data_IF_543471512554
#
_entry.id   IF_543471512554
#
_cell.length_a   1.000
_cell.length_b   1.000
_cell.length_c   1.000
_cell.angle_alpha   90.00
_cell.angle_beta   90.00
_cell.angle_gamma   90.00
#
_symmetry.space_group_name_H-M   'P 1'
#
loop_
_entity.id
_entity.type
_entity.pdbx_description
1 polymer ?
#
# COMPACT_ATOMS: atom_id res chain seq x y z
N UNK A 1 -4.84 -3.67 -17.35
CA UNK A 1 -4.48 -5.06 -17.27
C UNK A 1 -3.05 -5.21 -17.30
N UNK A 2 -2.24 -4.27 -18.28
CA UNK A 2 -0.66 -4.58 -18.62
C UNK A 2 0.10 -3.66 -17.57
N UNK A 3 -0.45 -2.73 -16.91
CA UNK A 3 0.48 -2.02 -16.36
C UNK A 3 0.88 -2.77 -14.99
N UNK A 4 -0.09 -3.19 -14.51
CA UNK A 4 0.18 -3.81 -13.21
C UNK A 4 0.99 -5.04 -12.49
N UNK A 5 0.85 -6.17 -14.10
CA UNK A 5 1.11 -6.95 -13.64
C UNK A 5 2.76 -6.73 -14.31
N UNK A 6 2.89 -5.88 -14.88
CA UNK A 6 4.74 -5.36 -15.18
C UNK A 6 5.08 -4.78 -14.34
N UNK A 7 4.82 -3.97 -13.19
CA UNK A 7 4.70 -3.38 -12.15
C UNK A 7 5.27 -4.13 -11.01
N UNK A 8 4.64 -5.35 -10.87
CA UNK A 8 4.80 -6.78 -9.70
C UNK A 8 5.42 -7.67 -10.05
N UNK A 9 5.95 -7.36 -11.38
CA UNK A 9 7.33 -8.37 -12.16
C UNK A 9 8.40 -7.39 -11.86
N UNK A 10 8.63 -6.22 -11.71
CA UNK A 10 9.50 -5.41 -11.71
C UNK A 10 9.90 -5.57 -10.04
N UNK A 11 8.90 -5.12 -9.54
CA UNK A 11 9.30 -5.30 -8.01
C UNK A 11 10.07 -6.77 -7.03
N UNK A 12 9.44 -7.76 -7.55
CA UNK A 12 9.70 -9.10 -7.59
C UNK A 12 11.29 -9.44 -7.99
N UNK A 13 11.80 -8.87 -9.48
CA UNK A 13 12.98 -9.18 -9.93
C UNK A 13 14.12 -8.22 -8.86
N UNK A 14 13.39 -6.82 -8.44
CA UNK A 14 14.22 -5.86 -7.72
C UNK A 14 14.39 -6.64 -6.33
N UNK A 15 13.28 -7.16 -5.83
CA UNK A 15 13.58 -7.73 -4.52
C UNK A 15 15.01 -9.05 -4.37
N UNK A 16 14.52 -9.94 -5.58
CA UNK A 16 15.17 -11.27 -5.73
C UNK A 16 16.69 -10.78 -5.89
N UNK A 17 17.25 -9.35 -6.82
CA UNK A 17 18.49 -8.91 -6.81
C UNK A 17 19.00 -8.15 -5.61
N UNK A 18 18.22 -7.48 -4.95
CA UNK A 18 18.36 -6.93 -3.28
C UNK A 18 18.90 -8.27 -2.29
N UNK A 19 18.10 -9.31 -2.23
CA UNK A 19 18.77 -10.74 -1.64
C UNK A 19 20.04 -11.44 -2.06
N UNK A 20 20.04 -11.39 -3.25
CA UNK A 20 21.25 -12.45 -3.62
C UNK A 20 22.74 -11.09 -3.27
N UNK A 21 22.28 -10.25 -3.59
CA UNK A 21 23.46 -9.01 -3.46
C UNK A 21 23.58 -9.22 -1.81
N UNK A 22 23.13 -9.30 -0.76
CA UNK A 22 23.17 -8.99 0.53
C UNK A 22 23.60 -10.61 0.93
N UNK A 23 23.00 -11.32 0.84
CA UNK A 23 23.93 -12.80 0.86
C UNK A 23 25.07 -13.01 0.20
N UNK A 24 25.78 -12.19 -0.58
CA UNK A 24 26.71 -12.14 -1.00
C UNK A 24 27.96 -11.45 -0.77
N UNK A 25 27.30 -10.39 0.20
CA UNK A 25 27.93 -9.74 0.98
C UNK A 25 27.99 -9.25 2.40
N UNK A 26 27.25 -10.47 2.92
CA UNK A 26 27.17 -10.43 4.62
C UNK A 26 26.66 -9.61 5.30
N UNK A 27 25.57 -8.96 4.32
CA UNK A 27 24.44 -7.79 4.67
C UNK A 27 23.19 -8.67 5.34
N UNK A 28 22.59 -8.43 6.61
CA UNK A 28 21.70 -8.67 7.23
C UNK A 28 20.58 -7.53 6.58
N UNK A 29 19.69 -8.29 5.66
CA UNK A 29 18.93 -7.41 5.03
C UNK A 29 17.30 -7.92 5.80
N UNK A 30 16.56 -6.99 5.51
CA UNK A 30 14.97 -6.98 6.31
C UNK A 30 14.24 -6.63 5.33
N UNK A 31 13.53 -7.07 4.73
CA UNK A 31 12.29 -6.43 4.09
C UNK A 31 11.11 -6.43 4.12
N UNK A 32 10.55 -4.97 4.20
CA UNK A 32 9.03 -4.94 4.50
C UNK A 32 8.13 -4.37 3.12
N UNK A 33 7.18 -5.76 2.94
CA UNK A 33 5.89 -6.16 1.67
C UNK A 33 5.14 -5.01 2.01
N UNK A 34 4.80 -4.03 1.82
CA UNK A 34 3.57 -3.05 1.63
C UNK A 34 2.34 -3.74 0.51
N UNK A 35 1.04 -3.90 0.67
CA UNK A 35 0.22 -3.66 0.02
C UNK A 35 -0.22 -2.36 -0.59
N UNK A 36 -1.47 -1.66 -0.31
CA UNK A 36 -1.94 -0.37 -0.19
C UNK A 36 -1.55 0.51 0.71
N UNK A 37 -0.78 1.73 0.67
CA UNK A 37 -0.64 2.49 2.23
C UNK A 37 -1.60 3.60 1.61
N UNK A 38 -2.54 3.90 2.54
CA UNK A 38 -3.60 5.14 3.00
C UNK A 38 -2.92 5.71 4.01
N UNK A 39 -3.43 6.76 4.82
CA UNK A 39 -3.39 7.67 5.94
C UNK A 39 -2.76 8.79 5.29
N UNK A 40 -2.59 10.12 6.50
CA UNK A 40 -1.85 11.17 6.70
C UNK A 40 -1.03 11.42 5.42
N UNK A 41 -1.16 12.17 4.93
CA UNK A 41 -0.07 12.87 3.71
C UNK A 41 1.12 13.57 4.72
N UNK A 42 2.30 13.36 4.34
CA UNK A 42 3.39 14.50 4.96
C UNK A 42 3.92 14.73 3.59
N UNK A 43 3.74 14.38 2.27
CA UNK A 43 4.74 15.21 1.53
C UNK A 43 3.19 15.94 0.95
N UNK A 44 4.28 16.92 -0.29
CA UNK A 44 3.07 17.98 -0.66
C UNK A 44 2.41 17.12 -2.10
N UNK A 45 2.45 15.73 -2.60
CA UNK A 45 2.21 15.60 -3.56
C UNK A 45 1.36 14.10 -3.62
N UNK A 46 0.45 13.91 -4.21
CA UNK A 46 -0.37 12.61 -3.95
C UNK A 46 0.72 11.43 -4.34
N UNK A 47 0.66 10.19 -3.76
CA UNK A 47 1.52 8.96 -3.93
C UNK A 47 -0.04 8.12 -5.08
N UNK A 48 0.35 7.17 -5.62
CA UNK A 48 -0.11 6.21 -6.47
C UNK A 48 -1.47 5.27 -5.63
N UNK A 49 -1.48 5.14 -4.61
CA UNK A 49 -1.99 4.34 -3.85
C UNK A 49 -3.28 5.59 -3.10
N UNK A 50 -3.01 6.97 -3.02
CA UNK A 50 -3.46 7.71 -2.59
C UNK A 50 -4.57 8.21 -4.14
N UNK A 51 -4.01 8.38 -5.14
CA UNK A 51 -4.75 8.99 -6.38
C UNK A 51 -5.47 7.59 -6.95
N UNK A 52 -5.23 6.61 -6.43
CA UNK A 52 -6.31 5.29 -6.53
C UNK A 52 -7.27 5.00 -5.61
N UNK A 53 -7.14 5.77 -4.28
CA UNK A 53 -7.94 5.32 -3.71
C UNK A 53 -9.59 6.77 -3.48
N UNK A 54 -8.94 7.74 -3.99
CA UNK A 54 -9.59 8.93 -4.15
C UNK A 54 -10.87 8.20 -4.96
N UNK A 55 -10.18 7.09 -6.53
CA UNK A 55 -11.10 6.80 -6.97
C UNK A 55 -12.00 5.53 -6.24
N UNK A 56 -11.61 4.94 -5.44
CA UNK A 56 -12.75 3.44 -5.22
C UNK A 56 -13.56 3.64 -4.29
N UNK A 57 -13.87 5.02 -3.95
CA UNK A 57 -15.42 5.01 -3.50
C UNK A 57 -15.95 5.00 -4.53
N UNK A 58 -16.11 5.50 -5.60
CA UNK A 58 -16.44 5.05 -7.36
C UNK A 58 -16.70 4.09 -7.62
N UNK A 59 -15.79 3.14 -7.67
CA UNK A 59 -15.25 2.27 -7.61
C UNK A 59 -16.12 0.54 -7.05
N UNK A 60 -16.06 1.11 -5.39
CA UNK A 60 -17.16 0.37 -4.73
C UNK A 60 -18.50 0.17 -4.90
N UNK A 61 -19.08 1.03 -5.11
CA UNK A 61 -20.32 1.81 -5.73
C UNK A 61 -20.72 1.10 -7.33
N UNK A 62 -19.87 0.94 -8.07
CA UNK A 62 -19.49 0.27 -9.56
C UNK A 62 -19.00 -1.63 -9.17
N UNK A 63 -18.55 -1.65 -8.53
CA UNK A 63 -17.98 -2.64 -8.18
C UNK A 63 -19.61 -4.01 -8.12
N UNK A 64 -19.16 -5.10 -8.68
CA UNK A 64 -20.18 -6.15 -8.18
C UNK A 64 -19.59 -7.20 -7.50
N UNK A 65 -19.61 -7.91 -6.70
CA UNK A 65 -18.96 -8.51 -5.70
C UNK A 65 -18.19 -9.80 -5.91
N UNK A 66 -18.18 -9.92 -6.87
CA UNK A 66 -17.03 -11.16 -7.83
C UNK A 66 -15.59 -11.49 -7.18
N UNK A 67 -15.30 -10.29 -7.17
CA UNK A 67 -13.83 -10.49 -6.83
C UNK A 67 -13.57 -11.07 -5.67
N UNK A 68 -12.36 -11.97 -5.23
CA UNK A 68 -12.16 -12.92 -4.46
C UNK A 68 -11.47 -12.37 -3.45
N UNK A 69 -11.71 -12.25 -2.01
CA UNK A 69 -11.41 -11.68 -0.83
C UNK A 69 -10.04 -12.39 -0.67
N UNK A 70 -8.76 -12.18 -0.58
CA UNK A 70 -8.39 -12.80 0.08
C UNK A 70 -7.36 -12.44 1.65
N UNK A 71 -6.52 -13.29 2.07
CA UNK A 71 -6.55 -12.69 3.85
C UNK A 71 -4.96 -12.90 3.21
N UNK A 72 -4.29 -11.87 4.01
CA UNK A 72 -2.69 -12.10 4.17
C UNK A 72 -2.09 -11.91 5.44
N UNK A 73 -0.96 -12.73 5.82
CA UNK A 73 -0.83 -12.94 7.02
C UNK A 73 -0.20 -12.06 7.80
N UNK A 74 -0.77 -11.45 9.10
CA UNK A 74 -0.17 -10.19 9.86
C UNK A 74 1.06 -10.75 10.97
N UNK A 75 0.92 -12.26 11.06
CA UNK A 75 1.63 -12.70 12.28
C UNK A 75 3.24 -12.41 12.48
N UNK A 76 3.88 -12.35 11.51
CA UNK A 76 5.71 -11.77 11.62
C UNK A 76 5.73 -10.49 12.16
N UNK A 77 4.75 -9.52 11.64
CA UNK A 77 4.72 -8.07 12.03
C UNK A 77 3.65 -8.01 13.44
N UNK A 78 3.22 -8.62 13.83
CA UNK A 78 2.15 -8.80 15.35
C UNK A 78 3.18 -9.20 16.11
N UNK A 79 4.64 -9.81 15.94
CA UNK A 79 5.50 -10.50 16.71
C UNK A 79 6.63 -9.35 16.55
N UNK A 80 6.79 -8.99 15.54
CA UNK A 80 7.55 -7.53 16.02
C UNK A 80 7.16 -6.42 16.41
N UNK A 81 5.93 -6.45 17.25
CA UNK A 81 5.30 -5.69 17.69
C UNK A 81 4.19 -4.23 17.13
N UNK A 82 4.15 -4.59 16.19
CA UNK A 82 2.98 -4.04 14.95
C UNK A 82 1.61 -3.96 14.96
N UNK A 83 0.85 -2.88 15.37
CA UNK A 83 -0.38 -2.94 15.38
C UNK A 83 -0.97 -1.96 13.74
N UNK A 84 -1.64 -3.15 13.35
CA UNK A 84 -2.56 -2.76 12.59
C UNK A 84 -3.90 -2.01 13.11
N UNK A 85 -3.91 -0.80 12.06
CA UNK A 85 -5.26 0.28 12.37
C UNK A 85 -6.17 -0.20 11.40
N UNK A 86 -7.77 0.05 11.81
CA UNK A 86 -8.60 -0.68 11.21
C UNK A 86 -8.84 0.34 9.88
N UNK A 87 -9.22 -0.40 8.62
CA UNK A 87 -9.31 0.21 7.58
C UNK A 87 -9.97 1.64 7.55
N UNK A 88 -11.34 1.55 8.00
CA UNK A 88 -12.14 2.65 8.30
C UNK A 88 -11.15 4.05 9.05
N UNK A 89 -10.35 4.18 10.05
CA UNK A 89 -9.84 4.79 10.42
C UNK A 89 -8.74 5.54 10.16
N UNK A 90 -7.90 3.92 9.23
CA UNK A 90 -6.49 4.94 7.94
C UNK A 90 -7.54 5.84 6.86
N UNK A 91 -8.76 5.42 6.66
CA UNK A 91 -9.26 6.00 5.33
C UNK A 91 -9.95 7.33 5.89
N UNK A 92 -10.36 7.72 6.71
CA UNK A 92 -10.41 8.61 7.46
C UNK A 92 -9.70 9.97 7.38
N UNK A 93 -8.74 9.34 8.31
CA UNK A 93 -7.51 9.90 8.40
C UNK A 93 -6.76 10.50 7.33
N UNK A 94 -7.30 9.72 6.00
CA UNK A 94 -6.32 10.14 5.05
C UNK A 94 -6.99 11.06 3.81
N UNK A 95 -8.95 10.77 4.04
CA UNK A 95 -9.59 12.41 3.99
C UNK A 95 -9.40 13.17 4.60
N UNK A 96 -9.30 13.33 5.39
CA UNK A 96 -8.77 14.59 6.12
C UNK A 96 -7.80 15.48 5.92
N UNK A 97 -6.17 14.51 6.07
CA UNK A 97 -5.16 15.10 5.16
C UNK A 97 -5.75 15.81 3.92
N UNK A 98 -6.18 14.75 2.96
CA UNK A 98 -6.46 15.79 1.56
C UNK A 98 -7.45 16.62 1.55
N UNK A 99 -8.22 16.65 2.39
CA UNK A 99 -8.98 18.44 2.73
C UNK A 99 -8.16 19.61 3.47
N UNK A 100 -7.16 19.26 4.62
CA UNK A 100 -6.53 20.33 4.92
C UNK A 100 -5.08 20.90 3.61
N UNK A 101 -4.80 19.75 2.94
CA UNK A 101 -3.96 19.97 1.94
C UNK A 101 -4.61 20.61 0.64
N UNK A 102 -5.99 20.56 0.81
CA UNK A 102 -6.95 21.47 -0.46
C UNK A 102 -6.84 20.73 -1.95
N UNK A 103 -6.29 19.29 -1.58
CA UNK A 103 -6.68 18.18 -2.63
C UNK A 103 -8.28 17.77 -2.78
N UNK A 104 -8.85 18.21 -1.97
CA UNK A 104 -10.65 17.49 -2.20
C UNK A 104 -11.42 19.16 -1.74
N UNK A 105 -12.08 19.39 -3.12
CA UNK A 105 -12.77 20.92 -2.47
C UNK A 105 -13.69 20.66 -1.71
N UNK A 106 -13.87 21.22 -0.46
CA UNK A 106 -15.31 21.20 0.28
C UNK A 106 -16.33 21.94 -0.18
#
# INVERSE_FOLDING_TARGET
MSTNFFLFSMSRNAEEAAWKFAEGNGIDLVTINPSYVIGPLLQPSLNITVEDDSQLQKRYEEANPSEPTYQVSQEKAKSLGVNFLPLEVSLRDTVESLKEKGFLKV
#
